data_IF_061733273987
#
_entry.id   IF_061733273987
#
_cell.length_a   1.000
_cell.length_b   1.000
_cell.length_c   1.000
_cell.angle_alpha   90.00
_cell.angle_beta   90.00
_cell.angle_gamma   90.00
#
_symmetry.space_group_name_H-M   'P 1'
#
loop_
_entity.id
_entity.type
_entity.pdbx_description
1 polymer ?
#
# COMPACT_ATOMS: atom_id res chain seq x y z
N UNK A 1 27.55 23.45 63.89
CA UNK A 1 26.26 22.01 63.09
C UNK A 1 25.97 22.86 61.83
N UNK A 2 26.93 22.16 60.53
CA UNK A 2 26.23 22.09 59.39
C UNK A 2 25.25 21.12 58.48
N UNK A 3 24.43 21.65 57.94
CA UNK A 3 23.53 21.13 57.79
C UNK A 3 23.45 20.27 56.17
N UNK A 4 23.01 19.27 56.53
CA UNK A 4 23.46 18.13 55.26
C UNK A 4 22.19 18.69 54.02
N UNK A 5 23.00 19.14 52.88
CA UNK A 5 22.45 19.30 51.85
C UNK A 5 22.42 17.77 51.07
N UNK A 6 21.76 16.87 50.88
CA UNK A 6 21.35 15.87 49.84
C UNK A 6 20.99 15.75 48.29
N UNK A 7 21.68 15.62 47.43
CA UNK A 7 21.28 15.77 46.20
C UNK A 7 19.98 14.61 45.86
N UNK A 8 19.05 14.43 45.60
CA UNK A 8 18.41 13.62 44.63
C UNK A 8 18.27 14.45 43.78
N UNK A 9 18.30 13.84 42.28
CA UNK A 9 18.58 12.56 42.04
C UNK A 9 17.28 11.92 41.25
N UNK A 10 17.09 11.50 39.90
CA UNK A 10 16.29 10.90 38.76
C UNK A 10 15.01 11.12 39.04
N UNK A 11 14.53 12.50 38.85
CA UNK A 11 13.12 12.31 38.16
C UNK A 11 13.35 11.45 36.51
N UNK A 12 12.61 10.23 36.88
CA UNK A 12 12.32 9.45 35.69
C UNK A 12 11.16 10.50 34.95
N UNK A 13 11.58 10.60 33.89
CA UNK A 13 10.81 10.66 32.47
C UNK A 13 10.13 9.55 32.23
N UNK A 14 8.69 9.45 32.48
CA UNK A 14 8.01 8.27 32.31
C UNK A 14 7.82 8.31 30.76
N UNK A 15 8.24 7.37 30.09
CA UNK A 15 8.08 7.14 28.78
C UNK A 15 7.05 6.88 28.39
N UNK A 16 6.23 7.49 28.09
CA UNK A 16 4.65 7.01 27.12
C UNK A 16 5.48 6.22 25.88
N UNK A 17 5.66 5.05 26.00
CA UNK A 17 5.78 4.32 25.01
C UNK A 17 4.30 4.20 23.74
N UNK A 18 3.71 4.99 23.06
CA UNK A 18 2.69 4.93 22.31
C UNK A 18 2.66 3.34 22.04
N UNK A 19 1.46 2.69 22.67
CA UNK A 19 0.79 1.24 22.46
C UNK A 19 -0.02 1.08 20.65
N UNK A 20 0.89 0.86 19.99
CA UNK A 20 0.59 1.24 18.57
C UNK A 20 0.87 -0.11 17.74
N UNK A 21 -0.58 -0.53 17.93
CA UNK A 21 -0.62 -2.47 17.29
C UNK A 21 -1.99 -2.25 16.18
N UNK A 22 -1.53 -1.79 15.06
CA UNK A 22 -2.92 -2.05 14.28
C UNK A 22 -2.03 -2.35 12.80
N UNK A 23 -1.82 -3.31 12.32
CA UNK A 23 -2.00 -4.06 11.13
C UNK A 23 -1.94 -2.82 9.95
N UNK A 24 -0.41 -2.92 9.33
CA UNK A 24 0.18 -1.78 8.37
C UNK A 24 -0.09 -2.93 7.17
N UNK A 25 -0.65 -3.64 7.01
CA UNK A 25 -0.90 -5.07 6.13
C UNK A 25 -2.07 -4.15 4.87
N UNK A 26 -2.74 -3.12 5.19
CA UNK A 26 -3.52 -3.07 3.67
C UNK A 26 -2.85 -1.56 3.20
N UNK A 27 -2.71 -0.52 3.85
CA UNK A 27 -2.12 0.45 3.29
C UNK A 27 -0.35 0.04 2.18
N UNK A 28 0.69 -0.87 2.55
CA UNK A 28 1.65 -1.38 2.30
C UNK A 28 1.64 -2.07 0.99
N UNK A 29 0.50 -2.46 0.76
CA UNK A 29 0.32 -3.68 -0.55
C UNK A 29 0.40 -2.71 -2.43
N UNK A 30 0.53 -0.89 -1.80
CA UNK A 30 -0.39 -0.32 -2.97
C UNK A 30 0.85 0.96 -3.77
N UNK A 31 2.04 0.44 -3.05
CA UNK A 31 3.20 1.53 -3.71
C UNK A 31 3.63 0.94 -4.56
N UNK A 32 3.50 0.58 -6.30
CA UNK A 32 3.89 -0.42 -6.94
C UNK A 32 4.94 0.26 -8.35
N UNK A 33 5.87 1.01 -8.73
CA UNK A 33 6.55 1.22 -9.37
C UNK A 33 7.87 2.25 -8.60
N UNK A 34 9.00 2.37 -9.36
CA UNK A 34 9.92 1.18 -10.07
C UNK A 34 11.56 1.73 -10.30
N UNK A 35 12.16 0.61 -10.83
CA UNK A 35 13.79 0.99 -10.81
C UNK A 35 14.55 1.71 -11.40
N UNK A 36 15.13 2.84 -11.15
CA UNK A 36 15.67 3.84 -12.30
C UNK A 36 17.35 3.49 -12.51
N UNK A 37 18.05 3.33 -13.36
CA UNK A 37 19.43 3.27 -14.11
C UNK A 37 19.62 4.59 -14.61
N UNK A 38 20.52 5.56 -14.29
CA UNK A 38 20.92 6.35 -14.95
C UNK A 38 21.65 6.70 -16.38
N UNK A 39 20.34 6.83 -17.52
CA UNK A 39 20.91 7.37 -18.68
C UNK A 39 20.17 8.62 -18.97
N UNK A 40 20.73 10.05 -19.41
CA UNK A 40 20.00 10.83 -19.62
C UNK A 40 19.93 10.72 -21.39
N UNK A 41 18.54 11.10 -21.49
CA UNK A 41 17.84 10.48 -22.76
C UNK A 41 16.89 11.80 -23.37
N UNK A 42 17.03 12.72 -24.09
CA UNK A 42 16.09 13.75 -24.55
C UNK A 42 14.70 12.72 -25.31
N UNK A 43 14.02 13.88 -24.78
CA UNK A 43 12.09 13.31 -24.80
C UNK A 43 12.33 13.05 -26.37
N UNK A 44 11.71 11.76 -26.68
CA UNK A 44 11.44 11.86 -28.67
C UNK A 44 10.01 11.66 -28.58
N UNK A 45 9.22 12.94 -29.54
CA UNK A 45 7.70 12.59 -29.85
C UNK A 45 7.66 11.24 -30.74
N UNK A 46 7.93 10.29 -29.74
CA UNK A 46 7.34 9.04 -30.40
C UNK A 46 6.25 8.99 -31.00
N UNK A 47 5.61 8.43 -32.22
CA UNK A 47 4.55 8.05 -32.53
C UNK A 47 4.33 6.76 -31.87
N UNK A 48 3.19 6.55 -31.83
CA UNK A 48 2.64 4.99 -31.12
C UNK A 48 2.93 3.64 -31.29
N UNK A 49 4.52 3.73 -31.71
CA UNK A 49 5.05 2.38 -31.72
C UNK A 49 5.28 1.47 -30.32
N UNK A 50 4.23 -0.05 -30.42
CA UNK A 50 4.16 -0.72 -29.63
C UNK A 50 4.81 -0.52 -28.29
N UNK A 51 4.10 0.30 -27.41
CA UNK A 51 4.68 0.74 -26.41
C UNK A 51 5.05 -0.85 -25.41
N UNK A 52 6.10 -1.11 -24.56
CA UNK A 52 6.43 -2.32 -24.31
C UNK A 52 5.91 -2.48 -22.58
N UNK A 53 5.54 -3.48 -21.77
CA UNK A 53 5.41 -3.88 -20.51
C UNK A 53 6.51 -2.94 -19.66
N UNK A 54 7.41 -3.10 -19.97
CA UNK A 54 8.17 -2.56 -19.16
C UNK A 54 8.44 -1.36 -19.31
N UNK A 55 8.07 -0.62 -20.47
CA UNK A 55 8.07 1.10 -20.72
C UNK A 55 6.71 1.36 -20.03
N UNK A 56 5.45 1.05 -20.05
CA UNK A 56 4.63 1.10 -19.56
C UNK A 56 4.65 0.90 -17.30
N UNK A 57 5.28 -0.09 -17.03
CA UNK A 57 5.89 -0.31 -16.03
C UNK A 57 6.45 1.26 -15.12
N UNK A 58 7.63 1.81 -16.30
CA UNK A 58 8.32 2.93 -16.16
C UNK A 58 7.53 3.68 -15.59
N UNK A 59 6.65 3.99 -16.62
CA UNK A 59 5.42 5.53 -16.20
C UNK A 59 4.78 5.43 -15.10
N UNK A 60 4.68 4.05 -14.50
CA UNK A 60 4.11 3.87 -13.06
C UNK A 60 4.93 5.10 -11.73
N UNK A 61 5.89 4.47 -12.16
CA UNK A 61 7.21 5.22 -11.60
C UNK A 61 7.42 6.93 -11.85
N UNK A 62 7.02 6.99 -13.07
CA UNK A 62 7.37 8.25 -12.91
C UNK A 62 6.02 8.94 -12.83
N UNK A 63 5.00 8.27 -12.96
CA UNK A 63 3.78 9.02 -12.06
C UNK A 63 4.06 9.59 -10.10
N UNK A 64 4.67 8.07 -9.81
CA UNK A 64 4.45 8.21 -8.27
C UNK A 64 5.85 9.64 -8.58
N UNK A 65 6.85 9.60 -9.57
CA UNK A 65 7.93 10.54 -8.65
C UNK A 65 7.62 11.77 -8.93
N UNK A 66 6.51 12.06 -10.39
CA UNK A 66 6.21 13.24 -10.44
C UNK A 66 4.95 13.65 -9.61
N UNK A 67 4.56 12.99 -8.57
CA UNK A 67 3.33 13.33 -8.16
C UNK A 67 2.02 13.42 -9.11
N UNK A 68 1.83 12.42 -10.65
CA UNK A 68 0.62 12.83 -11.47
C UNK A 68 -0.10 11.67 -10.88
N UNK A 69 -1.33 11.26 -10.79
CA UNK A 69 -1.91 10.72 -9.97
C UNK A 69 -2.91 10.14 -11.55
N UNK A 70 -2.87 11.17 -12.51
CA UNK A 70 -3.88 11.06 -13.49
C UNK A 70 -2.95 9.75 -14.49
N UNK A 71 -1.46 10.05 -14.44
CA UNK A 71 -0.57 8.96 -14.89
C UNK A 71 -0.62 7.88 -14.22
N UNK A 72 -0.77 7.26 -13.25
CA UNK A 72 -0.88 6.80 -12.21
C UNK A 72 -1.94 5.62 -12.99
N UNK A 73 -3.26 6.23 -12.88
CA UNK A 73 -4.86 5.73 -13.27
C UNK A 73 -4.74 5.06 -14.75
N UNK A 74 -3.94 5.80 -15.54
CA UNK A 74 -3.76 5.27 -17.37
C UNK A 74 -2.99 4.24 -16.80
N UNK A 75 -1.71 3.75 -16.07
CA UNK A 75 -0.80 2.44 -16.15
C UNK A 75 -1.19 1.66 -15.30
N UNK A 76 -2.11 1.69 -14.20
CA UNK A 76 -2.76 1.33 -12.69
C UNK A 76 -3.87 0.90 -12.96
N UNK A 77 -4.48 -0.33 -12.71
CA UNK A 77 -6.18 -0.14 -12.70
C UNK A 77 -6.21 0.03 -11.36
N UNK A 78 -5.66 1.37 -10.42
CA UNK A 78 -5.89 1.37 -8.96
C UNK A 78 -7.40 0.57 -8.40
N UNK A 79 -8.35 0.96 -9.13
CA UNK A 79 -9.45 0.54 -8.84
C UNK A 79 -9.84 -1.15 -8.13
N UNK A 80 -9.61 -2.08 -9.39
CA UNK A 80 -9.58 -3.47 -9.24
C UNK A 80 -8.22 -4.33 -8.28
N UNK A 81 -7.29 -3.45 -8.42
CA UNK A 81 -6.22 -3.86 -7.47
C UNK A 81 -6.53 -3.77 -6.09
N UNK A 82 -7.44 -2.28 -5.79
CA UNK A 82 -7.26 -2.06 -4.36
C UNK A 82 -8.66 -3.43 -4.21
N UNK A 83 -9.89 -3.19 -4.87
CA UNK A 83 -10.63 -4.64 -4.77
C UNK A 83 -10.38 -5.97 -4.52
N UNK A 84 -9.03 -6.59 -5.36
CA UNK A 84 -8.11 -7.76 -5.15
C UNK A 84 -7.81 -7.75 -3.93
N UNK A 85 -6.78 -6.57 -3.90
CA UNK A 85 -6.33 -6.67 -2.02
C UNK A 85 -7.73 -6.92 -1.23
N UNK A 86 -8.73 -5.88 -1.03
CA UNK A 86 -9.61 -6.32 0.13
C UNK A 86 -10.34 -7.12 -0.23
N UNK A 87 -10.60 -8.27 -1.16
CA UNK A 87 -11.25 -9.61 -0.88
C UNK A 87 -10.26 -10.68 -0.36
N UNK A 88 -8.77 -10.08 -0.99
CA UNK A 88 -7.69 -11.60 -0.13
C UNK A 88 -7.80 -10.86 1.31
N UNK A 89 -8.10 -9.93 1.38
CA UNK A 89 -7.17 -9.20 3.03
C UNK A 89 -8.47 -9.90 3.72
N UNK A 90 -9.92 -10.54 3.23
CA UNK A 90 -10.88 -10.43 3.65
C UNK A 90 -10.71 -11.81 3.77
N UNK A 91 -10.74 -12.58 3.32
CA UNK A 91 -10.50 -13.94 3.09
C UNK A 91 -9.17 -14.29 4.09
N UNK A 92 -8.25 -13.27 3.92
CA UNK A 92 -7.24 -13.88 4.74
C UNK A 92 -7.27 -13.37 6.52
N UNK A 93 -8.32 -12.26 6.57
CA UNK A 93 -9.21 -12.24 8.18
C UNK A 93 -10.24 -13.15 8.33
N UNK A 94 -10.69 -14.26 7.39
CA UNK A 94 -11.67 -15.11 8.18
C UNK A 94 -10.39 -16.27 7.93
N UNK A 95 -9.49 -16.72 7.62
CA UNK A 95 -8.01 -18.01 7.43
C UNK A 95 -7.55 -17.60 8.62
N UNK A 96 -6.96 -16.35 8.76
CA UNK A 96 -6.62 -15.81 9.86
C UNK A 96 -7.24 -14.82 10.90
N UNK A 97 -8.27 -15.30 11.51
CA UNK A 97 -8.64 -14.17 12.89
C UNK A 97 -7.64 -13.65 13.39
N UNK A 98 -7.72 -12.13 13.27
CA UNK A 98 -6.84 -10.83 14.23
C UNK A 98 -7.02 -12.01 15.58
N UNK A 99 -5.79 -12.26 16.32
CA UNK A 99 -6.07 -13.08 17.89
C UNK A 99 -6.36 -11.55 18.61
N UNK A 100 -7.25 -11.65 19.73
CA UNK A 100 -7.99 -11.06 20.13
C UNK A 100 -6.68 -10.51 21.15
N UNK A 101 -6.38 -9.36 21.50
CA UNK A 101 -5.03 -8.97 22.42
C UNK A 101 -5.39 -9.35 23.46
N UNK A 102 -4.81 -10.50 24.02
CA UNK A 102 -5.11 -11.15 25.63
C UNK A 102 -3.70 -10.18 26.33
N UNK A 103 -4.76 -9.33 26.53
CA UNK A 103 -4.22 -8.41 26.89
C UNK A 103 -4.33 -7.25 26.94
N UNK A 104 -5.28 -6.88 26.83
CA UNK A 104 -6.42 -5.49 26.59
C UNK A 104 -5.98 -4.30 25.37
N UNK A 105 -5.57 -5.05 24.71
CA UNK A 105 -5.57 -4.13 23.60
C UNK A 105 -6.84 -4.65 22.15
N UNK A 106 -7.27 -3.27 22.47
CA UNK A 106 -8.41 -3.46 21.33
C UNK A 106 -8.10 -3.90 20.15
N UNK A 107 -8.33 -5.15 19.22
CA UNK A 107 -9.04 -4.93 18.24
C UNK A 107 -10.08 -3.93 17.24
N UNK A 108 -9.79 -3.31 16.45
CA UNK A 108 -10.65 -2.07 15.80
C UNK A 108 -11.58 -2.69 16.10
N UNK A 109 -12.78 -1.50 16.79
CA UNK A 109 -14.10 -2.23 16.35
C UNK A 109 -14.44 -2.02 14.89
N UNK A 110 -13.91 -1.55 14.28
CA UNK A 110 -13.81 -1.66 12.41
C UNK A 110 -13.23 -3.03 12.31
N UNK A 111 -12.35 -3.45 12.83
CA UNK A 111 -12.11 -4.98 12.35
C UNK A 111 -12.69 -6.53 12.83
N UNK A 112 -13.11 -5.87 14.03
CA UNK A 112 -14.05 -6.98 14.79
C UNK A 112 -15.37 -6.70 13.57
N UNK A 113 -15.98 -5.54 13.05
CA UNK A 113 -17.24 -5.77 12.17
C UNK A 113 -16.70 -6.43 10.35
N UNK A 114 -15.85 -5.84 10.19
CA UNK A 114 -15.28 -6.49 9.09
C UNK A 114 -15.28 -8.20 9.05
N UNK A 115 -14.53 -8.61 10.25
CA UNK A 115 -14.59 -10.38 10.22
C UNK A 115 -15.92 -10.92 10.51
N UNK A 116 -16.64 -10.05 11.56
CA UNK A 116 -18.22 -10.68 11.60
C UNK A 116 -18.94 -10.33 10.52
N UNK A 117 -18.92 -9.54 9.79
CA UNK A 117 -19.62 -9.43 8.74
C UNK A 117 -19.33 -10.06 7.50
N UNK A 118 -17.95 -10.88 7.21
CA UNK A 118 -17.98 -11.65 6.22
C UNK A 118 -17.96 -13.01 7.00
N UNK A 119 -18.00 -13.28 7.97
CA UNK A 119 -18.41 -14.92 8.89
C UNK A 119 -19.45 -14.81 8.85
N UNK A 120 -20.44 -14.15 9.41
CA UNK A 120 -22.10 -14.13 8.87
C UNK A 120 -23.21 -14.14 7.63
N UNK A 121 -21.89 -14.01 6.27
CA UNK A 121 -21.95 -14.24 4.99
C UNK A 121 -20.96 -13.70 4.06
N UNK A 122 -20.28 -14.24 3.96
CA UNK A 122 -19.37 -13.43 2.61
C UNK A 122 -20.25 -12.75 1.24
N UNK A 123 -21.30 -13.79 1.43
CA UNK A 123 -21.77 -12.98 -0.07
C UNK A 123 -23.03 -12.16 0.57
N UNK A 124 -23.26 -11.99 1.95
CA UNK A 124 -24.17 -10.89 2.04
C UNK A 124 -24.10 -9.62 1.35
N UNK A 125 -25.08 -9.09 1.45
CA UNK A 125 -25.43 -7.24 0.76
C UNK A 125 -24.43 -6.72 1.61
N UNK A 126 -24.70 -6.64 3.16
CA UNK A 126 -23.69 -5.89 3.69
C UNK A 126 -22.33 -6.02 3.59
N UNK A 127 -21.37 -7.28 3.71
CA UNK A 127 -20.22 -7.72 3.19
C UNK A 127 -20.08 -7.16 2.11
N UNK A 128 -20.66 -7.25 0.91
CA UNK A 128 -20.38 -6.75 0.06
C UNK A 128 -20.69 -5.18 -0.33
N UNK A 129 -20.95 -4.51 0.48
CA UNK A 129 -20.74 -3.22 0.74
C UNK A 129 -20.04 -2.60 1.37
N UNK A 130 -19.51 -3.32 2.84
CA UNK A 130 -17.85 -3.24 3.25
C UNK A 130 -16.78 -3.14 2.18
N UNK A 131 -17.11 -4.36 1.91
CA UNK A 131 -15.81 -4.72 0.41
C UNK A 131 -15.76 -3.17 0.12
N UNK A 132 -16.64 -2.78 -1.15
CA UNK A 132 -16.34 -1.98 -1.81
C UNK A 132 -16.24 -0.62 -1.49
N UNK A 133 -16.50 -0.14 0.03
CA UNK A 133 -15.95 1.12 0.71
C UNK A 133 -14.61 1.22 0.93
N UNK A 134 -14.18 -0.32 1.84
CA UNK A 134 -12.90 -0.34 1.91
C UNK A 134 -12.13 -0.42 0.96
N UNK A 135 -12.22 -0.66 -0.41
CA UNK A 135 -11.95 -0.42 -1.57
C UNK A 135 -11.60 0.52 -2.59
N UNK A 136 -12.71 1.49 -2.19
CA UNK A 136 -12.69 2.99 -2.88
C UNK A 136 -11.40 3.53 -2.01
N UNK A 137 -11.55 3.35 -0.22
CA UNK A 137 -10.92 4.07 0.30
C UNK A 137 -9.94 3.44 0.32
N UNK A 138 -9.25 2.43 -0.14
CA UNK A 138 -7.68 1.74 -0.12
C UNK A 138 -7.33 2.60 -1.44
N UNK A 139 -8.16 2.70 -2.43
CA UNK A 139 -7.83 3.32 -3.94
C UNK A 139 -7.37 4.96 -3.40
N UNK A 140 -8.51 5.61 -3.07
CA UNK A 140 -8.06 6.80 -2.60
C UNK A 140 -6.77 7.44 -1.81
N UNK A 141 -6.23 5.95 -1.08
CA UNK A 141 -5.21 6.08 -0.37
C UNK A 141 -3.99 5.81 -1.31
N UNK A 142 -3.87 5.78 -2.54
CA UNK A 142 -2.89 5.13 -3.64
C UNK A 142 -2.88 6.37 -3.88
N UNK A 143 -4.02 7.13 -4.68
CA UNK A 143 -4.28 8.34 -5.30
C UNK A 143 -3.67 9.58 -5.01
N UNK A 144 -4.13 9.59 -3.41
CA UNK A 144 -3.78 10.87 -2.23
C UNK A 144 -2.29 10.26 -2.70
N UNK A 145 -1.39 9.29 -2.26
CA UNK A 145 -0.17 9.19 -1.96
C UNK A 145 0.64 9.29 -2.71
N UNK A 146 -0.04 9.49 -4.41
CA UNK A 146 0.82 10.02 -5.33
C UNK A 146 0.03 11.56 -5.48
N UNK A 147 -0.57 11.65 -5.33
CA UNK A 147 -0.86 13.59 -5.45
C UNK A 147 -0.92 14.24 -4.30
N UNK A 148 0.15 13.49 -3.35
CA UNK A 148 0.41 14.22 -2.27
C UNK A 148 2.30 14.92 -2.79
N UNK A 149 2.62 13.76 -3.16
CA UNK A 149 4.02 13.78 -3.38
C UNK A 149 4.51 12.98 -1.81
N UNK A 150 3.68 11.94 -1.27
CA UNK A 150 4.49 11.27 -0.04
C UNK A 150 5.15 10.07 -0.55
N UNK A 151 4.27 9.43 -1.22
CA UNK A 151 5.01 8.54 -2.14
C UNK A 151 6.39 8.78 -3.08
N UNK A 152 6.42 9.97 -3.47
CA UNK A 152 8.16 10.56 -4.11
C UNK A 152 8.64 10.63 -3.25
N UNK A 153 8.83 11.35 -2.02
CA UNK A 153 9.46 11.34 -0.49
C UNK A 153 9.76 12.84 -0.76
N UNK A 154 8.79 13.77 -1.82
CA UNK A 154 9.10 14.47 -1.98
C UNK A 154 8.19 15.87 -0.44
N UNK A 155 9.15 16.63 -0.02
CA UNK A 155 8.17 17.68 1.04
C UNK A 155 6.68 18.54 0.78
N UNK A 156 5.72 17.39 1.63
CA UNK A 156 4.45 17.59 0.73
C UNK A 156 4.26 19.65 1.89
N UNK A 157 3.86 20.69 0.80
CA UNK A 157 3.80 21.96 1.18
C UNK A 157 2.33 22.03 1.96
N UNK A 158 1.72 21.26 2.12
CA UNK A 158 0.49 21.23 3.12
C UNK A 158 0.21 19.86 3.47
N UNK A 159 -0.40 19.60 4.96
CA UNK A 159 -0.53 18.60 5.09
C UNK A 159 -1.85 18.13 4.95
N UNK A 160 -2.33 17.46 3.80
CA UNK A 160 -2.97 16.59 3.32
C UNK A 160 -3.48 15.48 4.07
N UNK A 161 -4.72 15.05 5.22
CA UNK A 161 -4.30 13.83 5.60
C UNK A 161 -4.59 12.67 4.85
N UNK A 162 -4.22 11.55 4.86
CA UNK A 162 -3.96 9.92 3.96
C UNK A 162 -5.51 10.01 3.71
N UNK A 163 -6.66 10.26 4.19
CA UNK A 163 -8.26 10.18 4.09
C UNK A 163 -8.66 10.97 4.43
N UNK A 164 -9.81 11.09 3.80
CA UNK A 164 -10.54 12.27 4.71
C UNK A 164 -11.61 12.64 6.01
N UNK A 165 -11.04 11.21 6.96
CA UNK A 165 -11.19 10.77 8.58
C UNK A 165 -12.38 9.88 7.85
N UNK A 166 -12.61 9.43 6.82
CA UNK A 166 -13.82 8.65 6.36
C UNK A 166 -13.40 7.38 7.90
N UNK A 167 -14.66 6.62 7.47
CA UNK A 167 -15.22 5.48 8.69
C UNK A 167 -13.61 4.72 8.42
N UNK A 168 -12.97 4.50 7.74
CA UNK A 168 -11.79 3.15 7.23
C UNK A 168 -10.43 4.02 7.63
N UNK A 169 -10.39 5.21 7.72
CA UNK A 169 -9.20 5.55 7.95
C UNK A 169 -8.38 4.83 9.44
N UNK A 170 -8.69 3.80 10.14
CA UNK A 170 -8.10 3.37 11.16
C UNK A 170 -7.53 2.48 10.54
N UNK A 171 -7.78 2.06 9.43
CA UNK A 171 -7.44 0.65 8.67
C UNK A 171 -5.62 0.90 7.95
N UNK A 172 -5.56 2.63 7.85
CA UNK A 172 -4.49 2.86 7.03
C UNK A 172 -4.23 3.94 8.21
N UNK A 173 -3.59 4.02 9.48
CA UNK A 173 -2.92 4.58 10.55
C UNK A 173 -2.16 4.15 10.71
N UNK A 174 -0.92 3.34 10.33
CA UNK A 174 -0.08 2.72 10.70
C UNK A 174 0.68 1.80 9.49
N UNK A 175 -0.55 2.55 7.80
CA UNK A 175 0.19 2.91 6.62
C UNK A 175 1.48 3.51 6.23
N UNK A 176 2.52 2.94 5.89
CA UNK A 176 3.32 3.37 5.28
C UNK A 176 3.40 4.72 4.63
N UNK A 177 3.06 6.08 4.51
CA UNK A 177 3.26 7.23 3.59
C UNK A 177 4.71 7.70 2.90
N UNK A 178 5.58 6.91 3.44
CA UNK A 178 6.80 7.22 2.71
C UNK A 178 6.79 6.83 1.10
N UNK A 179 8.62 7.27 0.75
CA UNK A 179 8.46 7.35 -0.93
C UNK A 179 8.53 5.63 -0.73
N UNK A 180 7.60 5.28 -2.14
CA UNK A 180 7.73 4.05 -2.69
C UNK A 180 8.44 4.11 -4.18
N UNK A 181 8.81 2.57 -4.22
CA UNK A 181 10.02 2.60 -5.49
C UNK A 181 10.02 1.07 -5.61
N UNK A 182 9.51 0.65 -6.77
CA UNK A 182 10.05 -1.10 -7.26
C UNK A 182 11.87 -1.41 -7.02
N UNK A 183 11.87 -2.05 -7.25
CA UNK A 183 13.30 -2.44 -7.52
C UNK A 183 13.35 -3.54 -8.87
N UNK A 184 14.26 -3.61 -9.65
CA UNK A 184 14.67 -4.92 -10.09
C UNK A 184 12.75 -5.73 -11.29
N UNK A 185 13.10 -5.36 -12.28
CA UNK A 185 12.66 -5.95 -13.26
C UNK A 185 13.01 -6.90 -13.78
N UNK A 186 12.62 -8.24 -13.17
CA UNK A 186 13.66 -9.82 -13.04
C UNK A 186 13.15 -9.79 -14.30
N UNK A 187 11.75 -9.91 -14.23
CA UNK A 187 11.00 -11.02 -16.35
C UNK A 187 9.82 -9.99 -16.22
N UNK A 188 9.98 -10.50 -17.47
CA UNK A 188 8.54 -9.57 -18.52
C UNK A 188 8.29 -10.78 -19.16
N UNK A 189 6.73 -11.21 -19.40
CA UNK A 189 6.50 -12.30 -20.21
C UNK A 189 5.48 -12.25 -20.51
N UNK A 190 5.56 -11.34 -22.34
CA UNK A 190 4.62 -10.77 -23.24
C UNK A 190 3.95 -11.95 -23.79
N UNK A 191 2.37 -12.38 -23.59
CA UNK A 191 1.89 -13.18 -24.95
C UNK A 191 0.62 -12.13 -25.49
N UNK A 192 0.34 -11.85 -26.18
CA UNK A 192 -0.43 -10.97 -27.42
C UNK A 192 -0.34 -9.91 -26.32
N UNK A 193 -1.62 -9.62 -25.81
CA UNK A 193 -2.20 -8.34 -25.36
C UNK A 193 -1.93 -8.35 -24.19
N UNK A 194 -1.46 -9.69 -23.70
CA UNK A 194 -1.38 -9.81 -22.07
C UNK A 194 0.35 -9.95 -21.77
N UNK A 195 0.80 -9.14 -20.68
CA UNK A 195 1.96 -9.44 -19.94
C UNK A 195 1.79 -9.63 -18.67
N UNK A 196 2.75 -10.85 -18.15
CA UNK A 196 3.41 -10.84 -16.84
C UNK A 196 4.65 -10.28 -16.36
N UNK A 197 4.76 -10.15 -14.81
CA UNK A 197 6.22 -9.21 -14.75
C UNK A 197 6.68 -9.52 -12.94
N UNK A 198 7.75 -9.67 -12.98
CA UNK A 198 7.67 -10.11 -11.51
C UNK A 198 9.05 -8.45 -10.97
N UNK A 199 8.44 -7.74 -10.24
CA UNK A 199 9.26 -6.96 -9.44
C UNK A 199 9.31 -6.89 -8.03
N UNK A 200 9.99 -5.49 -7.70
CA UNK A 200 10.27 -6.16 -5.84
C UNK A 200 10.31 -4.73 -5.38
N UNK A 201 8.74 -4.31 -4.63
CA UNK A 201 8.03 -3.00 -3.82
C UNK A 201 9.13 -2.32 -3.01
N UNK A 202 10.24 -1.54 -3.20
CA UNK A 202 10.81 -0.80 -1.23
C UNK A 202 10.07 0.00 -1.54
N UNK A 203 9.50 -0.22 -0.34
CA UNK A 203 8.90 0.66 1.05
C UNK A 203 9.91 1.83 1.76
N UNK A 204 10.40 2.95 1.10
CA UNK A 204 11.37 3.66 2.22
C UNK A 204 10.80 4.12 3.58
N UNK A 205 9.62 4.38 3.98
CA UNK A 205 8.87 4.11 5.15
C UNK A 205 8.96 3.31 5.99
N UNK A 206 8.92 2.00 5.43
CA UNK A 206 9.35 0.62 6.67
C UNK A 206 10.84 0.21 6.12
N UNK A 207 11.67 0.58 5.49
CA UNK A 207 12.85 0.18 5.55
C UNK A 207 12.70 -1.70 4.24
N UNK A 208 11.54 -1.65 3.75
CA UNK A 208 11.38 -3.34 3.20
C UNK A 208 11.07 -3.02 2.21
N UNK A 209 11.40 -4.45 1.43
CA UNK A 209 11.02 -4.97 -0.22
C UNK A 209 10.29 -5.98 0.00
N UNK A 210 9.63 -6.01 -0.74
CA UNK A 210 8.10 -6.89 -1.30
C UNK A 210 8.45 -7.53 -2.46
N UNK A 211 8.32 -8.88 -2.81
CA UNK A 211 8.46 -8.89 -4.56
C UNK A 211 6.87 -9.33 -4.66
N UNK A 212 6.22 -8.66 -5.59
CA UNK A 212 5.25 -7.97 -6.94
C UNK A 212 5.04 -8.82 -7.85
N UNK A 213 3.95 -9.88 -8.09
CA UNK A 213 3.61 -10.22 -9.32
C UNK A 213 2.52 -9.40 -9.78
N UNK A 214 2.71 -9.29 -10.87
CA UNK A 214 2.11 -8.52 -11.82
C UNK A 214 1.40 -9.24 -12.97
N UNK A 215 0.13 -8.75 -13.35
CA UNK A 215 -0.51 -9.18 -14.04
C UNK A 215 -0.53 -7.84 -15.42
N UNK A 216 -0.21 -7.99 -17.00
CA UNK A 216 -0.58 -6.31 -17.57
C UNK A 216 -1.41 -6.93 -19.07
N UNK A 217 -2.18 -5.85 -18.93
CA UNK A 217 -3.62 -6.01 -20.12
C UNK A 217 -3.08 -4.68 -20.95
N UNK A 218 -3.15 -4.80 -22.43
CA UNK A 218 -2.80 -3.94 -23.38
C UNK A 218 -4.61 -3.47 -23.69
N UNK A 219 -4.75 -1.58 -23.28
CA UNK A 219 -5.51 -1.14 -23.62
C UNK A 219 -6.11 -0.80 -25.47
N UNK A 220 -7.38 -0.76 -25.52
CA UNK A 220 -7.37 -0.01 -27.01
C UNK A 220 -6.95 1.11 -26.90
N UNK A 221 -6.43 2.12 -26.03
CA UNK A 221 -5.89 2.95 -26.56
C UNK A 221 -4.09 3.05 -26.56
N UNK A 222 -3.74 1.67 -27.10
CA UNK A 222 -2.28 0.88 -27.45
C UNK A 222 -1.49 0.88 -26.07
N UNK A 223 -1.19 1.64 -24.68
CA UNK A 223 -0.73 1.21 -24.21
C UNK A 223 -1.10 0.19 -23.13
N UNK A 224 -0.14 0.12 -21.83
CA UNK A 224 -0.23 -1.57 -21.30
C UNK A 224 -0.58 -0.81 -19.74
N UNK A 225 -1.73 -1.00 -18.73
CA UNK A 225 -2.14 -1.14 -17.65
C UNK A 225 -1.73 -2.27 -16.87
N UNK A 226 -0.84 -2.30 -15.58
CA UNK A 226 -1.34 -3.40 -14.55
C UNK A 226 -2.70 -3.38 -14.09
N UNK A 227 -2.96 -4.79 -14.23
CA UNK A 227 -4.19 -4.82 -13.91
C UNK A 227 -5.01 -6.16 -13.00
N UNK A 228 -3.83 -6.66 -12.38
CA UNK A 228 -3.94 -7.53 -11.54
C UNK A 228 -2.49 -7.60 -10.78
N UNK A 229 -2.44 -8.09 -9.61
CA UNK A 229 -1.22 -8.52 -8.59
C UNK A 229 -1.73 -9.55 -7.92
N UNK A 230 -0.77 -10.80 -8.68
CA UNK A 230 -1.26 -12.31 -8.80
C UNK A 230 -0.61 -12.83 -7.45
N UNK A 231 0.39 -12.29 -6.88
CA UNK A 231 0.92 -12.59 -5.64
C UNK A 231 0.22 -12.08 -4.01
N UNK A 232 -1.05 -11.32 -4.18
CA UNK A 232 -1.14 -9.93 -3.19
C UNK A 232 -1.98 -11.01 -1.95
N UNK A 233 -2.23 -12.04 -2.19
CA UNK A 233 -2.44 -13.19 -1.26
C UNK A 233 -1.60 -13.63 0.06
N UNK A 234 -0.26 -13.64 -0.70
CA UNK A 234 1.50 -14.09 0.03
C UNK A 234 1.56 -13.16 0.98
N UNK A 235 1.45 -11.34 0.02
CA UNK A 235 1.89 -10.32 0.39
C UNK A 235 1.04 -9.98 1.52
N UNK A 236 -0.13 -10.34 1.75
CA UNK A 236 -1.31 -9.63 3.04
C UNK A 236 -0.51 -10.49 4.13
N UNK A 237 -0.43 -12.02 3.40
CA UNK A 237 0.31 -12.92 4.56
C UNK A 237 1.39 -12.95 5.06
N UNK A 238 2.17 -12.04 4.52
CA UNK A 238 3.79 -11.65 5.21
C UNK A 238 3.54 -10.35 5.87
N UNK A 239 2.47 -9.69 5.15
CA UNK A 239 2.99 -8.15 6.14
C UNK A 239 1.70 -8.41 7.54
N UNK A 240 1.09 -8.95 7.59
CA UNK A 240 0.11 -9.31 9.04
C UNK A 240 1.48 -9.94 9.63
N UNK A 241 1.97 -11.00 9.14
CA UNK A 241 2.62 -11.49 10.23
C UNK A 241 4.17 -10.68 10.69
N UNK A 242 4.17 -9.64 9.91
CA UNK A 242 5.45 -8.78 10.07
C UNK A 242 4.77 -7.60 11.31
N UNK A 243 3.46 -7.69 11.41
CA UNK A 243 3.05 -6.64 12.32
C UNK A 243 2.96 -7.38 13.65
N UNK A 244 2.44 -8.53 13.59
CA UNK A 244 1.94 -9.65 14.80
C UNK A 244 3.31 -9.90 15.31
N UNK A 245 4.53 -9.46 14.68
CA UNK A 245 6.31 -10.27 15.28
C UNK A 245 6.92 -8.54 15.74
N UNK A 246 6.61 -7.64 16.01
CA UNK A 246 7.06 -6.06 16.29
C UNK A 246 6.44 -5.45 17.53
#
# INVERSE_FOLDING_TARGET
>A
MPGYFRRFSSSRLISFRSISFVLPSLGLLLGVALLTAFVSVPAPCLAAADETPEAALRQVQTAIDTNDAALLERYVDVGRIAQRGVDAFMSDLVARPPKAVSGGGETLPLLAMLSSAVQSGAQSQTAQTMKMLVAEETRKFVVWGVASGNFSGKPVKKERKATDGGLFSPLFSDASVGRKELRSVKSVTRDGDKATASVTLFDHGSERSYPVDLTLSRRQEGNWQVTDVTNAAALISSIRKEAENR
#
